data_IF_424247547519
#
_entry.id   IF_424247547519
#
_cell.length_a   1.000
_cell.length_b   1.000
_cell.length_c   1.000
_cell.angle_alpha   90.00
_cell.angle_beta   90.00
_cell.angle_gamma   90.00
#
_symmetry.space_group_name_H-M   'P 1'
#
loop_
_entity.id
_entity.type
_entity.pdbx_description
1 polymer ?
#
# COMPACT_ATOMS: atom_id res chain seq x y z
N UNK A 1 -9.71 -18.19 -2.97
CA UNK A 1 -9.26 -17.89 -2.05
C UNK A 1 -7.72 -17.08 -2.55
N UNK A 2 -7.01 -16.37 -2.08
CA UNK A 2 -6.25 -15.88 -2.37
C UNK A 2 -4.96 -16.09 -2.04
N UNK A 3 -3.61 -16.09 -3.38
CA UNK A 3 -2.29 -16.31 -2.74
C UNK A 3 -1.76 -15.50 -1.62
N UNK A 4 -2.33 -14.08 -1.55
CA UNK A 4 -1.55 -12.90 -1.27
C UNK A 4 -1.90 -12.89 0.98
N UNK A 5 -0.67 -12.52 0.85
CA UNK A 5 -0.77 -13.00 2.98
C UNK A 5 -1.51 -11.45 3.21
N UNK A 6 -0.50 -10.01 2.35
CA UNK A 6 -0.61 -9.03 2.95
C UNK A 6 -0.97 -8.09 1.65
N UNK A 7 -1.88 -7.28 2.22
CA UNK A 7 -2.19 -6.07 1.39
C UNK A 7 -2.10 -5.34 1.83
N UNK A 8 -0.98 -3.81 1.47
CA UNK A 8 -0.64 -2.73 1.95
C UNK A 8 -1.22 -1.67 1.29
N UNK A 9 -2.16 -0.61 2.15
CA UNK A 9 -2.91 0.35 1.08
C UNK A 9 -2.01 1.64 1.39
N UNK A 10 -2.04 2.39 0.45
CA UNK A 10 -0.99 4.21 0.65
C UNK A 10 -1.91 4.71 -0.16
N UNK A 11 -2.76 5.44 0.42
CA UNK A 11 -3.47 6.90 0.24
C UNK A 11 -2.22 7.50 -0.27
N UNK A 12 -2.27 8.37 -1.40
CA UNK A 12 -1.61 9.14 -2.06
C UNK A 12 -2.34 10.13 -2.35
N UNK A 13 -1.21 11.67 -1.69
CA UNK A 13 -1.87 13.00 -2.20
C UNK A 13 -1.22 13.80 -3.00
N UNK A 14 0.26 13.82 -2.10
CA UNK A 14 1.37 14.23 -2.78
C UNK A 14 2.74 13.39 -2.46
N UNK A 15 3.13 12.59 -2.87
CA UNK A 15 3.83 11.31 -2.70
C UNK A 15 5.34 11.45 -3.79
N UNK A 16 4.84 12.08 -4.59
CA UNK A 16 6.14 12.38 -6.07
C UNK A 16 7.07 11.84 -5.80
N UNK A 17 7.37 12.74 -4.76
CA UNK A 17 9.45 12.27 -4.36
C UNK A 17 9.51 11.32 -3.56
N UNK A 18 8.28 10.66 -2.70
CA UNK A 18 8.36 9.21 -1.44
C UNK A 18 7.92 7.81 -1.99
N UNK A 19 7.00 7.39 -2.40
CA UNK A 19 6.25 6.59 -3.01
C UNK A 19 7.41 5.55 -3.37
N UNK A 20 8.31 6.40 -4.21
CA UNK A 20 8.94 4.91 -4.83
C UNK A 20 10.30 4.55 -3.35
N UNK A 21 10.90 5.22 -2.87
CA UNK A 21 11.68 4.51 -1.89
C UNK A 21 10.55 4.11 -0.63
N UNK A 22 9.68 4.11 -0.49
CA UNK A 22 8.62 3.39 0.21
C UNK A 22 7.85 2.39 -0.24
N UNK A 23 7.94 2.29 -1.74
CA UNK A 23 7.88 0.89 -2.31
C UNK A 23 9.28 -0.18 -2.16
N UNK A 24 10.35 0.56 -2.08
CA UNK A 24 11.49 0.02 -2.26
C UNK A 24 11.90 -0.60 -0.88
N UNK A 25 11.46 -0.10 -0.45
CA UNK A 25 11.11 -0.81 1.39
C UNK A 25 10.45 -1.56 1.91
N UNK A 26 8.92 -1.33 0.87
CA UNK A 26 8.64 -2.38 1.62
C UNK A 26 8.90 -3.96 0.84
N UNK A 27 8.85 -3.68 -0.40
CA UNK A 27 9.44 -4.67 -1.32
C UNK A 27 10.49 -5.08 -0.84
N UNK A 28 11.45 -4.58 -0.01
CA UNK A 28 13.10 -5.69 0.00
C UNK A 28 12.44 -6.19 1.70
N UNK A 29 11.28 -5.87 2.59
CA UNK A 29 11.45 -5.91 3.88
C UNK A 29 10.29 -7.57 3.48
N UNK A 30 9.20 -7.24 2.40
CA UNK A 30 8.24 -8.63 2.58
C UNK A 30 9.31 -9.88 1.72
N UNK A 31 10.38 -9.56 0.71
CA UNK A 31 10.69 -10.51 -0.12
C UNK A 31 11.44 -11.41 1.10
N UNK A 32 12.49 -10.23 2.50
CA UNK A 32 13.05 -10.65 3.24
C UNK A 32 12.74 -11.73 3.68
N UNK A 33 11.44 -11.24 4.48
CA UNK A 33 10.42 -12.24 5.30
C UNK A 33 9.39 -13.24 4.58
N UNK A 34 9.50 -13.51 3.60
CA UNK A 34 9.32 -14.35 2.42
C UNK A 34 7.10 -13.85 2.54
N UNK A 35 7.09 -12.80 2.65
CA UNK A 35 5.77 -12.59 2.66
C UNK A 35 5.27 -12.16 1.10
N UNK A 36 4.20 -13.21 0.57
CA UNK A 36 3.65 -12.75 -0.45
C UNK A 36 2.50 -11.50 -0.34
N UNK A 37 2.51 -10.40 -1.12
CA UNK A 37 2.21 -9.36 -0.86
C UNK A 37 1.86 -8.25 -1.67
N UNK A 38 0.88 -7.26 -1.90
CA UNK A 38 0.51 -6.56 -2.75
C UNK A 38 0.37 -5.25 -2.23
N UNK A 39 0.80 -4.51 -3.35
CA UNK A 39 0.73 -2.93 -2.79
C UNK A 39 -0.14 -2.14 -3.64
N UNK A 40 -0.95 -1.57 -2.98
CA UNK A 40 -1.73 -0.61 -3.32
C UNK A 40 -2.19 0.93 -2.50
N UNK A 41 -1.51 1.11 -4.21
CA UNK A 41 -1.63 3.16 -3.85
C UNK A 41 -3.00 3.73 -4.64
N UNK A 42 -3.50 4.53 -3.55
CA UNK A 42 -4.61 4.94 -4.25
C UNK A 42 -5.08 6.55 -4.31
N UNK A 43 -4.58 6.93 -5.26
CA UNK A 43 -4.28 8.49 -5.57
C UNK A 43 -5.35 9.45 -5.82
N UNK A 44 -5.41 10.03 -4.29
CA UNK A 44 -6.91 11.09 -4.42
C UNK A 44 -6.32 12.44 -5.21
N UNK A 45 -5.94 12.52 -5.98
CA UNK A 45 -6.65 13.51 -7.06
C UNK A 45 -5.45 14.70 -6.41
N UNK A 46 -4.58 14.10 -5.90
CA UNK A 46 -3.36 15.46 -6.21
C UNK A 46 -2.77 16.29 -6.84
N UNK A 47 -2.08 17.49 -6.17
CA UNK A 47 -1.90 18.12 -8.03
C UNK A 47 -0.67 18.31 -8.41
N UNK A 48 0.12 17.40 -7.66
CA UNK A 48 2.16 16.73 -8.24
C UNK A 48 2.06 15.50 -9.12
N UNK A 49 2.90 14.82 -9.36
CA UNK A 49 3.17 13.86 -10.43
C UNK A 49 3.05 12.44 -9.56
N UNK A 50 2.54 12.29 -8.55
CA UNK A 50 2.38 11.13 -7.81
C UNK A 50 1.63 10.09 -8.67
N UNK A 51 0.18 10.28 -9.80
CA UNK A 51 0.00 9.01 -10.36
C UNK A 51 1.08 8.71 -11.58
N UNK A 52 2.07 9.57 -11.84
CA UNK A 52 2.70 9.06 -13.04
C UNK A 52 4.16 8.26 -12.28
N UNK A 53 4.28 8.83 -11.09
CA UNK A 53 5.13 7.74 -10.50
C UNK A 53 4.52 6.29 -9.72
N UNK A 54 3.40 6.21 -9.75
CA UNK A 54 2.10 4.68 -9.18
C UNK A 54 2.28 4.03 -10.39
N UNK A 55 2.25 4.66 -11.83
CA UNK A 55 2.17 3.97 -12.94
C UNK A 55 3.67 3.58 -13.71
N UNK A 56 4.02 4.19 -12.90
CA UNK A 56 5.74 3.33 -13.86
C UNK A 56 5.98 2.29 -12.84
N UNK A 57 6.08 2.47 -11.43
CA UNK A 57 5.68 1.40 -10.21
C UNK A 57 5.13 0.24 -10.96
N UNK A 58 3.69 0.19 -11.24
CA UNK A 58 2.49 -0.87 -11.54
C UNK A 58 3.15 -1.64 -12.71
N UNK A 59 4.01 -0.53 -13.27
CA UNK A 59 4.28 -1.65 -14.86
C UNK A 59 5.81 -2.08 -14.74
N UNK A 60 6.28 -1.59 -13.91
CA UNK A 60 7.42 -2.60 -13.12
C UNK A 60 7.64 -3.60 -12.20
N UNK A 61 6.11 -4.09 -11.54
CA UNK A 61 5.82 -5.20 -10.74
C UNK A 61 4.52 -5.16 -11.24
N UNK A 62 4.12 -5.73 -12.25
CA UNK A 62 2.29 -6.05 -12.52
C UNK A 62 2.27 -7.72 -11.43
N UNK A 63 1.18 -7.30 -11.45
CA UNK A 63 0.58 -8.43 -10.42
C UNK A 63 0.40 -8.11 -8.80
N UNK A 64 1.67 -7.19 -8.46
CA UNK A 64 2.69 -7.04 -6.80
C UNK A 64 1.96 -5.32 -6.53
N UNK A 65 1.85 -4.36 -7.58
CA UNK A 65 0.81 -2.99 -7.68
C UNK A 65 0.53 -2.63 -8.10
N UNK A 66 -0.95 -2.49 -7.35
CA UNK A 66 -2.20 -1.90 -8.35
C UNK A 66 -2.25 -0.37 -7.81
N UNK A 67 -2.70 0.55 -8.68
CA UNK A 67 -3.09 2.27 -8.82
C UNK A 67 -4.16 1.85 -9.07
N UNK A 68 -4.82 2.63 -8.17
CA UNK A 68 -5.99 3.35 -8.05
C UNK A 68 -6.11 4.84 -8.05
N UNK A 69 -6.73 5.27 -9.12
CA UNK A 69 -7.41 6.75 -9.50
C UNK A 69 -8.19 7.16 -8.98
N UNK A 70 -8.59 7.68 -8.18
CA UNK A 70 -9.91 8.40 -7.74
C UNK A 70 -10.39 9.56 -8.60
N UNK A 71 -10.92 10.14 -9.30
CA UNK A 71 -11.78 11.02 -9.87
C UNK A 71 -11.47 12.73 -9.67
N UNK A 72 -11.76 12.49 -8.11
CA UNK A 72 -11.27 13.84 -7.26
C UNK A 72 -11.19 13.84 -6.10
N UNK A 73 -10.48 14.31 -5.23
CA UNK A 73 -10.38 14.44 -3.63
C UNK A 73 -11.74 13.79 -2.77
N UNK A 74 -11.44 12.81 -2.29
CA UNK A 74 -12.75 12.14 -1.31
C UNK A 74 -11.80 12.27 -0.23
N UNK A 75 -11.33 12.77 0.22
CA UNK A 75 -10.18 12.64 1.38
C UNK A 75 -9.39 11.38 1.73
N UNK A 76 -8.73 11.05 2.56
CA UNK A 76 -7.97 10.07 3.06
C UNK A 76 -9.22 8.75 3.43
N UNK A 77 -10.05 9.51 4.29
CA UNK A 77 -11.07 7.67 4.95
C UNK A 77 -11.22 7.48 3.65
N UNK A 78 -11.65 7.73 2.65
CA UNK A 78 -12.43 7.54 1.48
C UNK A 78 -11.58 6.84 0.25
N UNK A 79 -10.19 7.18 0.61
CA UNK A 79 -9.35 6.60 0.16
C UNK A 79 -8.66 5.61 0.46
N UNK A 80 -8.85 5.26 1.65
CA UNK A 80 -8.57 3.92 2.52
C UNK A 80 -9.47 2.59 2.04
N UNK A 81 -10.89 3.32 1.92
CA UNK A 81 -11.87 2.20 1.52
C UNK A 81 -11.86 1.57 0.52
N UNK A 82 -11.15 2.43 -0.54
CA UNK A 82 -11.11 1.91 -1.94
C UNK A 82 -10.44 1.05 -1.84
N UNK A 83 -8.89 1.06 -1.84
CA UNK A 83 -8.19 0.61 -1.43
C UNK A 83 -8.43 -0.99 -0.92
N UNK A 84 -9.07 -0.91 0.28
CA UNK A 84 -9.53 -2.04 1.21
C UNK A 84 -10.19 -3.02 0.05
N UNK A 85 -11.16 -2.37 -0.54
CA UNK A 85 -12.24 -2.66 -1.58
C UNK A 85 -11.62 -4.10 -2.75
N UNK A 86 -10.10 -3.15 -2.79
CA UNK A 86 -9.44 -4.18 -4.13
C UNK A 86 -8.65 -4.61 -3.27
N UNK A 87 -8.59 -5.00 -2.50
CA UNK A 87 -7.59 -5.76 -1.44
C UNK A 87 -7.86 -7.28 -1.45
N UNK A 88 -6.67 -8.46 -1.41
CA UNK A 88 -7.45 -9.61 -1.48
C UNK A 88 -6.14 -10.56 -0.25
N UNK A 89 -5.05 -9.78 0.36
CA UNK A 89 -4.55 -10.02 1.32
C UNK A 89 -5.39 -10.88 2.39
N UNK A 90 -4.72 -11.64 3.37
CA UNK A 90 -4.97 -12.20 4.82
C UNK A 90 -5.14 -11.25 5.74
N UNK A 91 -3.97 -10.51 5.88
CA UNK A 91 -4.62 -8.91 5.97
C UNK A 91 -3.94 -7.67 5.18
N UNK A 92 -4.71 -6.85 6.05
CA UNK A 92 -4.37 -5.14 5.44
C UNK A 92 -3.96 -4.28 6.44
N UNK A 93 -3.14 -3.52 6.11
CA UNK A 93 -2.14 -2.97 6.71
C UNK A 93 -2.08 -1.42 5.69
N UNK A 94 -2.56 -0.45 6.17
CA UNK A 94 -2.50 0.73 5.83
C UNK A 94 -1.26 1.43 6.44
N UNK A 95 -0.54 2.46 5.46
CA UNK A 95 0.63 2.99 5.33
C UNK A 95 0.49 4.54 4.95
N UNK A 96 0.90 5.36 5.57
CA UNK A 96 1.28 7.02 4.89
C UNK A 96 2.18 6.91 3.76
N UNK A 97 2.43 7.58 2.64
CA UNK A 97 3.20 8.33 2.33
C UNK A 97 4.28 8.94 2.16
N UNK A 98 4.39 9.38 3.28
CA UNK A 98 5.64 10.23 3.93
C UNK A 98 6.63 9.95 4.60
N UNK A 99 6.76 8.10 4.76
CA UNK A 99 7.93 7.54 4.87
C UNK A 99 7.88 7.34 6.30
N UNK A 100 6.91 7.84 7.19
CA UNK A 100 7.08 7.87 9.00
C UNK A 100 6.61 6.52 9.25
N UNK A 101 6.54 5.49 8.10
CA UNK A 101 6.50 4.30 8.75
C UNK A 101 7.74 3.50 8.52
N UNK A 102 8.18 2.69 9.41
CA UNK A 102 9.28 1.74 9.43
C UNK A 102 8.80 0.62 8.92
N UNK A 103 9.23 -0.20 7.68
CA UNK A 103 8.43 -1.56 7.57
C UNK A 103 8.51 -2.22 8.33
N UNK A 104 9.52 -2.36 9.32
CA UNK A 104 9.18 -3.51 10.84
C UNK A 104 8.30 -3.07 11.60
N UNK A 105 7.14 -1.97 11.67
CA UNK A 105 6.44 -2.13 12.42
C UNK A 105 5.34 -2.58 11.53
N UNK A 106 5.30 -3.59 10.27
CA UNK A 106 4.44 -4.55 9.77
C UNK A 106 4.35 -5.52 10.60
N UNK A 107 5.51 -6.12 10.99
CA UNK A 107 5.74 -7.43 12.17
C UNK A 107 4.72 -7.14 13.23
N UNK A 108 4.84 -5.87 13.93
CA UNK A 108 4.02 -5.53 14.77
C UNK A 108 2.67 -5.50 15.32
N UNK A 109 2.45 -5.22 13.43
CA UNK A 109 0.92 -5.17 13.24
C UNK A 109 0.29 -6.15 13.13
N UNK A 110 1.05 -7.21 12.37
CA UNK A 110 0.59 -8.65 12.14
C UNK A 110 0.49 -9.55 13.49
N UNK A 111 1.34 -9.79 14.41
CA UNK A 111 1.35 -10.06 15.58
C UNK A 111 0.51 -9.86 16.79
N UNK A 112 0.06 -8.26 16.47
CA UNK A 112 -0.88 -7.56 17.04
C UNK A 112 -2.52 -8.58 16.95
N UNK A 113 -2.47 -7.91 15.39
CA UNK A 113 -3.94 -8.75 14.60
C UNK A 113 -4.11 -10.11 15.45
N UNK A 114 -2.98 -11.19 15.12
CA UNK A 114 -3.42 -12.46 15.62
C UNK A 114 -3.12 -13.13 17.14
N UNK A 115 -2.81 -11.81 17.95
CA UNK A 115 -2.94 -11.83 19.38
C UNK A 115 -4.01 -11.62 19.71
N UNK A 116 -4.88 -10.93 19.24
CA UNK A 116 -6.21 -10.20 19.42
C UNK A 116 -6.84 -10.79 19.09
N UNK A 117 -6.28 -11.83 17.96
CA UNK A 117 -8.04 -12.73 16.67
C UNK A 117 -8.51 -11.74 15.98
N UNK A 118 -8.18 -10.02 15.70
CA UNK A 118 -8.93 -9.59 14.59
C UNK A 118 -8.32 -10.09 13.15
N UNK A 119 -10.08 -10.05 12.12
CA UNK A 119 -9.50 -10.49 11.01
C UNK A 119 -9.63 -9.40 9.94
#
# INVERSE_FOLDING_TARGET
MSDVYLSIIIPVYNGETTIQSLFNQIDDFCKKNQFKFEVIFVWDCGIDNSWKVIEAIQLKHPGVVCGIHLSRNFGQHNAILAGINKASGNYIITMDEDLQHDPKDILLLLDKQKSTNAD
#
